data_IF_054420013278
#
_entry.id   IF_054420013278
#
_cell.length_a   1.000
_cell.length_b   1.000
_cell.length_c   1.000
_cell.angle_alpha   90.00
_cell.angle_beta   90.00
_cell.angle_gamma   90.00
#
_symmetry.space_group_name_H-M   'P 1'
#
loop_
_entity.id
_entity.type
_entity.pdbx_description
1 polymer ?
#
# COMPACT_ATOMS: atom_id res chain seq x y z
N UNK A 1 -18.90 -15.16 -6.42
CA UNK A 1 -18.19 -15.44 -5.87
C UNK A 1 -17.03 -14.84 -5.73
N UNK A 2 -16.62 -13.48 -5.41
CA UNK A 2 -15.70 -13.01 -4.76
C UNK A 2 -14.58 -13.24 -3.69
N UNK A 3 -13.51 -14.26 -4.80
CA UNK A 3 -12.34 -14.63 -3.57
C UNK A 3 -11.45 -13.88 -2.62
N UNK A 4 -12.13 -13.36 -1.41
CA UNK A 4 -10.93 -12.84 -0.61
C UNK A 4 -9.61 -13.53 -0.63
N UNK A 5 -8.44 -13.11 -1.20
CA UNK A 5 -7.00 -13.61 -0.99
C UNK A 5 -6.72 -13.22 0.87
N UNK A 6 -6.81 -14.12 1.61
CA UNK A 6 -6.22 -14.31 2.76
C UNK A 6 -4.64 -14.27 2.41
N UNK A 7 -3.81 -13.36 3.00
CA UNK A 7 -2.61 -12.95 3.15
C UNK A 7 -2.11 -13.50 3.75
N UNK A 8 -1.69 -14.17 4.59
CA UNK A 8 -1.25 -15.69 5.53
C UNK A 8 -0.39 -14.76 7.07
N UNK A 9 -0.57 -13.40 7.15
CA UNK A 9 -0.72 -12.88 8.37
C UNK A 9 -1.48 -11.71 8.49
N UNK A 10 -2.33 -11.60 9.20
CA UNK A 10 -2.94 -10.00 9.40
C UNK A 10 -2.23 -9.23 9.18
N UNK A 11 -2.62 -8.71 8.03
CA UNK A 11 -2.21 -6.89 7.43
C UNK A 11 -3.07 -6.34 8.02
N UNK A 12 -2.80 -5.30 9.49
CA UNK A 12 -3.26 -4.31 9.80
C UNK A 12 -4.14 -3.15 8.89
N UNK A 13 -5.25 -3.84 8.66
CA UNK A 13 -5.47 -2.17 7.88
C UNK A 13 -6.20 -0.81 8.93
N UNK A 14 -5.66 0.33 8.52
CA UNK A 14 -5.91 1.32 9.10
C UNK A 14 -7.03 1.98 8.49
N UNK A 15 -8.13 1.82 9.99
CA UNK A 15 -9.67 2.27 9.98
C UNK A 15 -9.51 3.70 10.29
N UNK A 16 -10.18 4.20 9.76
CA UNK A 16 -10.61 5.86 10.16
C UNK A 16 -11.17 6.54 11.13
N UNK A 17 -12.36 5.48 11.46
CA UNK A 17 -13.41 5.76 12.69
C UNK A 17 -14.11 4.46 12.45
N UNK A 18 -14.78 3.72 13.76
CA UNK A 18 -15.66 2.84 13.91
C UNK A 18 -16.45 2.96 13.22
N UNK A 19 -17.18 1.90 11.48
CA UNK A 19 -17.62 1.97 10.60
C UNK A 19 -17.28 2.98 9.61
N UNK A 20 -15.79 3.25 9.34
CA UNK A 20 -14.92 4.04 9.23
C UNK A 20 -14.21 3.28 7.63
N UNK A 21 -14.38 3.99 7.08
CA UNK A 21 -13.11 3.79 5.26
C UNK A 21 -11.72 3.20 5.72
N UNK A 22 -11.56 2.07 5.63
CA UNK A 22 -10.02 1.29 6.01
C UNK A 22 -9.73 1.72 4.80
N UNK A 23 -8.03 2.51 4.83
CA UNK A 23 -6.89 3.01 3.82
C UNK A 23 -5.93 1.92 3.88
N UNK A 24 -5.32 1.77 2.64
CA UNK A 24 -3.80 1.02 2.49
C UNK A 24 -3.03 1.95 1.46
N UNK A 25 -2.15 2.47 1.63
CA UNK A 25 -1.38 2.93 0.16
C UNK A 25 0.12 1.65 0.35
N UNK A 26 0.05 1.52 -0.66
CA UNK A 26 1.20 0.57 -1.25
C UNK A 26 2.41 1.20 -1.91
N UNK A 27 3.37 0.89 -1.34
CA UNK A 27 4.40 1.80 -2.43
C UNK A 27 5.31 0.79 -3.19
N UNK A 28 5.12 0.93 -4.35
CA UNK A 28 6.09 -0.09 -5.09
C UNK A 28 7.73 0.88 -5.78
N UNK A 29 8.54 0.06 -5.97
CA UNK A 29 9.97 0.16 -6.55
C UNK A 29 9.90 -0.63 -8.26
N UNK A 30 10.89 0.20 -8.96
CA UNK A 30 11.13 -0.53 -10.18
C UNK A 30 12.44 -1.25 -10.00
N UNK A 31 12.25 -2.85 -10.35
CA UNK A 31 13.66 -3.11 -10.64
C UNK A 31 13.71 -3.44 -11.37
N UNK A 32 15.11 -2.74 -12.14
CA UNK A 32 15.53 -3.05 -13.49
C UNK A 32 15.86 -4.17 -13.82
N UNK A 33 16.66 -4.95 -12.87
CA UNK A 33 17.33 -6.38 -12.86
C UNK A 33 16.57 -7.31 -13.39
N UNK A 34 14.60 -7.38 -12.47
CA UNK A 34 14.23 -7.97 -13.20
C UNK A 34 12.76 -7.55 -13.79
N UNK A 35 12.87 -6.43 -14.55
CA UNK A 35 11.99 -5.75 -15.18
C UNK A 35 10.49 -5.94 -14.57
N UNK A 36 10.56 -5.47 -13.05
CA UNK A 36 9.48 -6.18 -12.32
C UNK A 36 9.35 -4.88 -11.50
N UNK A 37 7.91 -4.73 -10.92
CA UNK A 37 7.74 -3.60 -9.59
C UNK A 37 7.96 -4.91 -8.27
N UNK A 38 8.37 -4.05 -7.24
CA UNK A 38 8.83 -5.32 -6.02
C UNK A 38 8.41 -3.63 -4.98
N UNK A 39 7.39 -4.86 -4.02
CA UNK A 39 6.60 -3.55 -3.10
C UNK A 39 7.80 -3.30 -2.00
N UNK A 40 7.75 -2.04 -2.03
CA UNK A 40 8.80 -1.19 -0.86
C UNK A 40 8.15 -1.66 0.73
N UNK A 41 6.85 -1.47 0.64
CA UNK A 41 6.03 -1.24 1.70
C UNK A 41 4.57 -0.99 1.69
N UNK A 42 3.67 -0.81 2.76
CA UNK A 42 2.56 -0.54 2.96
C UNK A 42 2.55 0.20 3.90
N UNK A 43 1.57 1.52 3.72
CA UNK A 43 1.41 2.51 4.42
C UNK A 43 -0.09 2.61 5.14
N UNK A 44 -0.48 3.02 6.22
CA UNK A 44 -1.51 3.99 6.53
C UNK A 44 -1.41 5.24 6.16
N UNK A 45 -0.55 6.34 5.89
CA UNK A 45 -0.97 7.55 6.50
C UNK A 45 0.00 7.96 5.23
N UNK A 46 -0.84 9.03 4.25
CA UNK A 46 -0.04 9.94 3.21
C UNK A 46 1.29 10.35 3.83
N UNK A 47 1.81 10.69 5.19
CA UNK A 47 3.00 11.39 5.66
C UNK A 47 4.16 10.28 5.87
N UNK A 48 4.14 9.04 5.56
CA UNK A 48 4.81 8.10 5.74
C UNK A 48 5.06 7.81 4.05
N UNK A 49 4.53 7.47 3.32
CA UNK A 49 4.36 7.42 1.87
C UNK A 49 5.27 8.79 1.49
N UNK A 50 4.63 9.59 1.50
CA UNK A 50 5.54 10.73 1.35
C UNK A 50 7.03 10.73 1.36
N UNK A 51 7.57 10.65 2.81
CA UNK A 51 8.91 10.63 2.95
C UNK A 51 9.38 9.04 2.17
N UNK A 52 8.63 8.03 2.40
CA UNK A 52 9.32 6.89 1.22
C UNK A 52 9.32 7.42 0.09
N UNK A 53 8.65 8.10 -0.67
CA UNK A 53 8.77 8.88 -1.93
C UNK A 53 10.03 9.44 -2.29
N UNK A 54 9.77 10.82 -0.72
CA UNK A 54 11.00 11.07 -1.26
C UNK A 54 12.59 10.49 -1.21
N UNK A 55 12.70 9.35 -0.62
CA UNK A 55 13.76 8.37 -0.56
C UNK A 55 13.60 7.79 -2.11
N UNK A 56 13.36 7.34 -2.22
CA UNK A 56 12.94 6.45 -3.60
C UNK A 56 13.63 7.50 -4.81
N UNK A 57 13.19 8.62 -4.71
CA UNK A 57 13.18 9.97 -6.18
C UNK A 57 14.53 10.22 -5.53
N UNK A 58 15.41 10.55 -4.80
CA UNK A 58 16.88 10.84 -3.92
C UNK A 58 17.52 9.83 -4.87
N UNK A 59 17.19 8.47 -5.03
CA UNK A 59 18.00 7.27 -5.54
C UNK A 59 17.82 6.76 -6.98
N UNK A 60 17.19 7.83 -7.92
CA UNK A 60 16.52 8.37 -9.20
C UNK A 60 16.17 6.56 -9.08
N UNK A 61 15.43 6.24 -8.51
CA UNK A 61 14.30 4.92 -8.99
C UNK A 61 12.54 5.20 -9.24
N UNK A 62 12.96 4.91 -10.33
CA UNK A 62 11.21 4.94 -10.21
C UNK A 62 10.23 4.14 -9.49
N UNK A 63 9.32 4.99 -8.55
CA UNK A 63 8.12 4.10 -8.10
C UNK A 63 6.90 4.77 -8.10
N UNK A 64 6.10 4.14 -7.77
CA UNK A 64 4.61 4.01 -7.65
C UNK A 64 3.53 3.76 -6.46
N UNK A 65 2.80 4.23 -6.16
CA UNK A 65 1.81 4.78 -5.19
C UNK A 65 0.30 3.50 -5.73
N UNK A 66 0.02 2.65 -4.85
CA UNK A 66 -1.29 2.00 -5.31
C UNK A 66 -1.87 2.71 -3.87
N UNK A 67 -3.01 2.90 -4.12
CA UNK A 67 -4.35 3.70 -2.70
C UNK A 67 -5.12 2.31 -3.14
N UNK A 68 -5.30 1.78 -1.75
CA UNK A 68 -6.97 0.67 -1.95
C UNK A 68 -7.75 1.14 -0.75
N UNK A 69 -8.59 1.02 -1.04
CA UNK A 69 -9.96 1.81 -0.02
C UNK A 69 -10.49 0.29 0.19
N UNK A 70 -11.22 0.18 1.14
CA UNK A 70 -11.95 -0.72 2.01
C UNK A 70 -13.11 -0.62 1.92
N UNK A 71 -14.38 -0.81 1.74
CA UNK A 71 -15.29 -0.33 2.51
C UNK A 71 -15.94 -1.43 3.07
N UNK A 72 -16.18 -0.74 4.22
CA UNK A 72 -16.18 -2.47 5.08
C UNK A 72 -17.96 -2.81 4.81
N UNK A 73 -17.40 -4.43 4.42
CA UNK A 73 -18.52 -5.34 3.89
C UNK A 73 -19.65 -5.30 5.48
N UNK A 74 -20.33 -4.19 5.61
CA UNK A 74 -21.76 -4.18 6.64
C UNK A 74 -22.47 -5.26 5.74
N UNK A 75 -22.30 -6.64 6.86
CA UNK A 75 -23.54 -7.59 7.52
C UNK A 75 -23.22 -8.55 8.66
#
# INVERSE_FOLDING_TARGET
MCECSHDAAGKWISVSAPGGMARQIIVDEFDSAEHAWKRVGTFADDTSVEKQLSRLKMKGVASRVISQSFCPTGL
#
